data_IF_273177695095
#
_entry.id   IF_273177695095
#
_cell.length_a   1.000
_cell.length_b   1.000
_cell.length_c   1.000
_cell.angle_alpha   90.00
_cell.angle_beta   90.00
_cell.angle_gamma   90.00
#
_symmetry.space_group_name_H-M   'P 1'
#
loop_
_entity.id
_entity.type
_entity.pdbx_description
1 polymer ?
#
# COMPACT_ATOMS: atom_id res chain seq x y z
N UNK A 1 53.18 27.87 -13.44
CA UNK A 1 53.25 27.67 -12.14
C UNK A 1 52.31 27.64 -11.25
N UNK A 2 51.38 26.56 -12.01
CA UNK A 2 50.01 26.17 -11.22
C UNK A 2 50.23 25.74 -9.74
N UNK A 3 49.01 26.27 -8.82
CA UNK A 3 49.18 26.40 -7.92
C UNK A 3 48.24 25.19 -7.71
N UNK A 4 48.86 23.94 -6.96
CA UNK A 4 48.75 22.51 -6.46
C UNK A 4 47.11 22.54 -5.52
N UNK A 5 46.70 24.20 -5.06
CA UNK A 5 45.70 24.19 -4.16
C UNK A 5 44.36 24.05 -4.21
N UNK A 6 44.05 24.34 -5.63
CA UNK A 6 42.40 24.37 -6.70
C UNK A 6 42.08 22.85 -6.38
N UNK A 7 42.66 21.97 -6.90
CA UNK A 7 42.34 20.47 -7.28
C UNK A 7 41.52 20.01 -6.13
N UNK A 8 42.41 20.10 -5.20
CA UNK A 8 41.86 19.42 -3.69
C UNK A 8 40.23 20.09 -3.14
N UNK A 9 40.36 21.04 -3.98
CA UNK A 9 38.87 21.89 -2.86
C UNK A 9 37.74 21.42 -4.07
N UNK A 10 38.07 20.91 -5.05
CA UNK A 10 37.00 20.71 -6.02
C UNK A 10 36.31 19.08 -5.66
N UNK A 11 37.67 18.13 -5.39
CA UNK A 11 36.93 16.99 -5.47
C UNK A 11 36.27 16.74 -3.89
N UNK A 12 36.66 17.61 -3.02
CA UNK A 12 36.03 17.68 -1.39
C UNK A 12 34.76 18.53 -1.40
N UNK A 13 34.14 19.42 -2.41
CA UNK A 13 33.35 19.60 -2.81
C UNK A 13 32.31 18.52 -3.83
N UNK A 14 32.45 17.51 -4.42
CA UNK A 14 31.88 16.81 -5.32
C UNK A 14 31.66 15.93 -4.11
N UNK A 15 32.80 15.02 -2.96
CA UNK A 15 31.99 14.14 -2.50
C UNK A 15 31.11 14.75 -1.51
N UNK A 16 30.74 16.11 -0.88
CA UNK A 16 29.47 16.64 -0.12
C UNK A 16 28.02 16.80 -0.97
N UNK A 17 28.06 16.63 -1.98
CA UNK A 17 26.91 16.81 -3.26
C UNK A 17 26.41 15.33 -3.58
N UNK A 18 27.19 14.39 -3.57
CA UNK A 18 26.57 13.18 -3.65
C UNK A 18 25.90 12.77 -2.90
N UNK A 19 25.60 12.82 -1.33
CA UNK A 19 24.55 12.44 -0.69
C UNK A 19 23.37 13.35 -0.68
N UNK A 20 23.52 15.00 -0.84
CA UNK A 20 22.20 15.56 -1.44
C UNK A 20 22.07 15.58 -2.58
N UNK A 21 22.41 14.97 -3.52
CA UNK A 21 21.60 14.90 -4.93
C UNK A 21 20.75 13.35 -4.53
N UNK A 22 21.22 12.49 -4.23
CA UNK A 22 20.61 11.26 -3.77
C UNK A 22 19.21 11.34 -2.88
N UNK A 23 19.31 12.33 -2.30
CA UNK A 23 18.40 12.90 -1.40
C UNK A 23 17.59 13.24 -1.89
N UNK A 24 17.89 14.39 -2.60
CA UNK A 24 17.01 15.21 -3.37
C UNK A 24 16.43 14.21 -4.58
N UNK A 25 16.91 13.37 -5.54
CA UNK A 25 16.26 12.93 -6.36
C UNK A 25 14.95 11.74 -5.39
N UNK A 26 15.70 10.94 -4.27
CA UNK A 26 14.21 10.14 -3.43
C UNK A 26 13.53 10.71 -3.15
N UNK A 27 13.46 12.12 -3.02
CA UNK A 27 12.23 12.98 -2.04
C UNK A 27 11.55 13.08 -3.83
N UNK A 28 12.13 13.81 -4.59
CA UNK A 28 10.84 14.17 -5.86
C UNK A 28 10.68 12.86 -6.38
N UNK A 29 11.49 11.63 -6.38
CA UNK A 29 10.66 10.67 -6.48
C UNK A 29 9.14 10.19 -5.87
N UNK A 30 9.67 10.33 -4.37
CA UNK A 30 8.29 9.77 -3.62
C UNK A 30 7.52 10.63 -4.10
N UNK A 31 7.68 12.18 -4.07
CA UNK A 31 6.18 13.20 -3.76
C UNK A 31 5.29 12.87 -5.27
N UNK A 32 6.52 12.59 -6.84
CA UNK A 32 6.26 12.56 -7.75
C UNK A 32 5.23 11.53 -8.09
N UNK A 33 5.66 10.13 -7.46
CA UNK A 33 4.60 8.68 -7.21
C UNK A 33 3.36 9.16 -6.74
N UNK A 34 3.78 10.00 -5.48
CA UNK A 34 2.40 10.61 -4.64
C UNK A 34 1.61 11.16 -4.99
N UNK A 35 2.27 12.38 -6.04
CA UNK A 35 1.46 13.20 -6.84
C UNK A 35 0.50 12.19 -7.81
N UNK A 36 1.08 11.71 -8.60
CA UNK A 36 -0.16 10.46 -9.54
C UNK A 36 -0.78 9.48 -8.77
N UNK A 37 -0.47 9.18 -7.40
CA UNK A 37 -1.68 8.93 -6.99
C UNK A 37 -2.80 9.35 -6.08
N UNK A 38 -2.42 10.44 -5.78
CA UNK A 38 -3.48 11.27 -5.27
C UNK A 38 -4.12 12.00 -6.77
N UNK A 39 -3.65 12.29 -7.40
CA UNK A 39 -4.34 12.98 -8.95
C UNK A 39 -5.62 11.76 -9.63
N UNK A 40 -4.70 10.47 -9.03
CA UNK A 40 -5.74 9.09 -9.76
C UNK A 40 -7.10 8.85 -8.87
N UNK A 41 -6.58 9.10 -7.60
CA UNK A 41 -8.06 9.06 -6.87
C UNK A 41 -8.61 10.27 -6.69
N UNK A 42 -8.26 11.57 -7.40
CA UNK A 42 -9.54 12.77 -7.67
C UNK A 42 -10.15 12.28 -8.73
N UNK A 43 -9.08 11.70 -9.76
CA UNK A 43 -10.47 11.48 -11.06
C UNK A 43 -11.03 10.44 -10.89
N UNK A 44 -10.88 9.19 -10.47
CA UNK A 44 -11.79 8.47 -9.89
C UNK A 44 -13.33 8.96 -8.68
N UNK A 45 -12.92 9.55 -8.16
CA UNK A 45 -13.52 10.28 -7.10
C UNK A 45 -14.32 11.31 -8.16
N UNK A 46 -14.18 12.11 -8.80
CA UNK A 46 -14.96 13.24 -9.67
C UNK A 46 -15.79 12.11 -10.43
N UNK A 47 -15.08 11.51 -11.06
CA UNK A 47 -15.72 9.97 -11.82
C UNK A 47 -16.69 9.74 -11.14
N UNK A 48 -16.76 9.28 -10.25
CA UNK A 48 -17.58 8.69 -9.26
C UNK A 48 -19.33 9.31 -8.94
N UNK A 49 -18.35 10.81 -8.60
CA UNK A 49 -19.33 11.80 -8.16
C UNK A 49 -20.21 11.96 -9.94
N UNK A 50 -19.52 12.33 -11.28
CA UNK A 50 -20.28 12.42 -12.12
C UNK A 50 -21.48 11.49 -12.31
N UNK A 51 -20.70 10.49 -11.73
CA UNK A 51 -21.56 9.23 -12.81
C UNK A 51 -22.88 9.18 -11.71
N UNK A 52 -22.55 9.29 -10.55
CA UNK A 52 -24.20 9.11 -9.47
C UNK A 52 -24.91 10.47 -9.23
N UNK A 53 -24.24 11.72 -9.55
CA UNK A 53 -25.42 12.74 -10.24
C UNK A 53 -25.98 12.40 -11.65
N UNK A 54 -25.57 11.64 -12.48
CA UNK A 54 -25.94 11.62 -13.52
C UNK A 54 -27.51 10.84 -14.16
N UNK A 55 -28.15 11.03 -15.16
CA UNK A 55 -29.69 10.22 -14.78
C UNK A 55 -29.24 9.05 -15.68
N UNK A 56 -28.20 8.58 -15.92
CA UNK A 56 -27.77 7.51 -16.33
C UNK A 56 -27.57 6.23 -15.35
N UNK A 57 -27.65 6.62 -14.00
CA UNK A 57 -26.99 6.02 -13.20
C UNK A 57 -28.53 5.27 -12.69
N UNK A 58 -29.79 6.76 -12.09
CA UNK A 58 -31.10 6.49 -12.39
C UNK A 58 -32.06 5.14 -13.59
N UNK A 59 -30.95 5.44 -14.97
CA UNK A 59 -31.51 4.53 -15.71
C UNK A 59 -31.15 2.94 -16.24
N UNK A 60 -30.25 3.06 -15.46
CA UNK A 60 -29.63 1.72 -15.11
C UNK A 60 -29.94 1.01 -13.72
N UNK A 61 -29.81 1.43 -12.68
CA UNK A 61 -30.40 0.93 -11.35
C UNK A 61 -31.33 1.34 -11.38
N UNK A 62 -32.68 1.81 -11.92
CA UNK A 62 -33.84 2.26 -11.54
C UNK A 62 -33.76 2.98 -10.56
N UNK A 63 -35.38 3.81 -10.28
CA UNK A 63 -35.34 4.67 -9.27
C UNK A 63 -34.68 4.92 -7.76
N UNK A 64 -34.29 3.76 -7.42
CA UNK A 64 -33.99 3.60 -5.96
C UNK A 64 -32.61 3.70 -5.73
N UNK A 65 -31.79 4.40 -6.57
CA UNK A 65 -30.14 4.36 -6.50
C UNK A 65 -30.03 5.90 -6.02
N UNK A 66 -30.79 6.26 -5.25
CA UNK A 66 -30.28 7.76 -4.57
C UNK A 66 -28.67 7.08 -3.71
N UNK A 67 -27.75 7.42 -4.21
CA UNK A 67 -26.61 7.05 -3.60
C UNK A 67 -26.01 8.32 -2.76
N UNK A 68 -26.79 8.58 -1.35
CA UNK A 68 -26.64 9.45 -0.95
C UNK A 68 -25.55 8.96 0.29
N UNK A 69 -24.03 9.27 -0.55
CA UNK A 69 -22.92 9.17 0.35
C UNK A 69 -22.83 10.18 1.71
N UNK A 70 -23.22 9.16 2.90
CA UNK A 70 -23.09 9.47 4.28
C UNK A 70 -20.95 10.24 4.47
N UNK A 71 -21.45 11.51 5.28
CA UNK A 71 -20.51 11.56 5.52
C UNK A 71 -19.53 10.64 6.70
N UNK A 72 -19.64 9.68 7.14
CA UNK A 72 -19.34 8.60 7.66
C UNK A 72 -18.76 7.51 6.70
N UNK A 73 -19.27 7.46 5.99
CA UNK A 73 -18.78 6.16 4.83
C UNK A 73 -17.32 7.26 3.46
N UNK A 74 -17.24 8.48 4.34
CA UNK A 74 -16.38 9.29 3.15
C UNK A 74 -15.06 8.71 4.36
N UNK A 75 -15.21 9.40 5.53
CA UNK A 75 -14.42 8.97 6.59
C UNK A 75 -13.58 7.88 6.54
N UNK A 76 -14.66 6.82 6.83
CA UNK A 76 -14.02 5.28 6.43
C UNK A 76 -13.23 5.44 5.42
N UNK A 77 -13.52 5.38 4.09
CA UNK A 77 -13.20 5.66 2.97
C UNK A 77 -11.66 6.15 3.05
N UNK A 78 -11.51 6.94 2.95
CA UNK A 78 -9.99 7.88 3.75
C UNK A 78 -9.65 6.92 4.43
N UNK A 79 -9.61 6.42 5.60
CA UNK A 79 -8.64 5.49 6.77
C UNK A 79 -8.46 4.54 5.55
N UNK A 80 -9.62 3.48 5.47
CA UNK A 80 -9.19 2.39 5.15
C UNK A 80 -8.50 2.58 3.40
N UNK A 81 -8.70 3.38 2.43
CA UNK A 81 -7.67 3.77 1.37
C UNK A 81 -6.55 4.05 2.14
N UNK A 82 -6.03 4.51 3.12
CA UNK A 82 -4.43 5.27 3.69
C UNK A 82 -4.42 4.04 4.40
N UNK A 83 -4.75 3.49 5.11
CA UNK A 83 -4.20 2.10 5.78
C UNK A 83 -3.72 1.09 4.50
N UNK A 84 -4.70 0.81 3.58
CA UNK A 84 -4.30 -0.01 2.21
C UNK A 84 -3.25 0.18 1.75
N UNK A 85 -2.96 1.53 1.31
CA UNK A 85 -2.01 2.30 0.72
C UNK A 85 -0.71 2.17 1.44
N UNK A 86 -0.68 2.35 2.72
CA UNK A 86 0.21 2.18 3.42
C UNK A 86 0.70 0.31 3.32
N UNK A 87 -0.26 -0.07 3.76
CA UNK A 87 0.03 -1.90 3.88
C UNK A 87 0.95 -2.35 2.46
N UNK A 88 0.10 -2.52 1.24
CA UNK A 88 0.83 -2.57 0.34
C UNK A 88 1.97 -1.61 -0.33
N UNK A 89 2.45 -0.60 -0.02
CA UNK A 89 3.52 0.18 -0.18
C UNK A 89 4.27 -0.81 0.86
N UNK A 90 4.54 -0.67 1.83
CA UNK A 90 5.20 -1.89 3.15
C UNK A 90 6.06 -2.59 2.68
N UNK A 91 4.63 -3.56 2.05
CA UNK A 91 5.16 -4.79 1.48
C UNK A 91 5.71 -4.79 0.28
N UNK A 92 5.15 -4.09 -0.65
CA UNK A 92 6.21 -3.40 -2.03
C UNK A 92 7.39 -3.52 -1.91
N UNK A 93 7.92 -2.54 -0.89
CA UNK A 93 9.13 -2.15 -0.21
C UNK A 93 9.92 -2.80 0.17
N UNK A 94 9.25 -3.88 1.08
CA UNK A 94 9.82 -5.06 1.83
C UNK A 94 10.39 -6.10 0.85
N UNK A 95 9.69 -6.36 -0.29
CA UNK A 95 9.86 -6.86 -1.57
C UNK A 95 11.10 -6.45 -2.77
N UNK A 96 10.73 -5.31 -2.80
CA UNK A 96 12.09 -4.59 -3.58
C UNK A 96 13.31 -4.46 -2.51
N UNK A 97 13.29 -4.61 -1.41
CA UNK A 97 14.75 -4.36 -0.37
C UNK A 97 15.32 -6.19 -0.88
N UNK A 98 14.14 -7.53 -1.45
CA UNK A 98 14.85 -8.49 -1.47
C UNK A 98 15.50 -8.99 -2.63
N UNK A 99 15.17 -8.04 -4.00
CA UNK A 99 15.52 -8.74 -5.27
C UNK A 99 16.67 -7.40 -6.02
N UNK A 100 17.18 -8.18 -7.16
CA UNK A 100 18.22 -7.23 -7.54
C UNK A 100 18.40 -6.57 -8.84
N UNK A 101 16.88 -7.35 -9.19
CA UNK A 101 16.50 -7.26 -10.77
C UNK A 101 15.25 -6.93 -11.04
N UNK A 102 14.96 -6.15 -12.06
CA UNK A 102 13.20 -5.92 -12.36
C UNK A 102 13.19 -7.21 -12.40
N UNK A 103 13.23 -8.29 -13.76
CA UNK A 103 12.16 -9.30 -13.68
C UNK A 103 12.03 -9.97 -12.44
N UNK A 104 12.98 -10.03 -10.82
CA UNK A 104 12.65 -10.94 -9.84
C UNK A 104 11.64 -9.78 -9.78
N UNK A 105 11.88 -8.65 -9.45
CA UNK A 105 10.39 -7.75 -8.76
C UNK A 105 8.96 -8.35 -9.42
N UNK A 106 9.27 -8.50 -10.80
CA UNK A 106 7.63 -9.00 -11.31
C UNK A 106 6.97 -9.83 -11.02
N UNK A 107 7.86 -11.07 -10.69
CA UNK A 107 8.13 -12.22 -10.03
C UNK A 107 7.48 -12.26 -8.99
N UNK A 108 7.98 -11.38 -8.02
CA UNK A 108 7.43 -11.25 -6.26
C UNK A 108 6.31 -10.29 -6.42
N UNK A 109 5.96 -9.26 -7.20
CA UNK A 109 5.06 -8.38 -7.33
C UNK A 109 4.03 -9.32 -7.50
N UNK A 110 3.87 -10.30 -8.42
CA UNK A 110 2.33 -11.62 -8.14
C UNK A 110 2.18 -11.81 -6.87
N UNK A 111 2.97 -12.12 -5.68
CA UNK A 111 2.53 -11.95 -4.29
C UNK A 111 1.78 -10.84 -3.90
N UNK A 112 1.96 -9.72 -4.18
CA UNK A 112 1.49 -8.67 -3.63
C UNK A 112 -0.14 -8.72 -4.23
N UNK A 113 0.21 -9.19 -5.86
CA UNK A 113 -1.56 -9.08 -6.32
C UNK A 113 -2.18 -10.05 -6.43
N UNK A 114 -1.71 -11.15 -5.69
CA UNK A 114 -2.70 -12.38 -5.39
C UNK A 114 -3.49 -12.67 -4.62
N UNK A 115 -3.22 -12.36 -3.59
CA UNK A 115 -3.94 -11.56 -2.19
C UNK A 115 -5.36 -10.89 -2.44
N UNK A 116 -4.60 -9.43 -3.77
CA UNK A 116 -6.15 -8.56 -3.45
C UNK A 116 -6.97 -9.03 -4.60
N UNK A 117 -6.21 -10.25 -5.61
CA UNK A 117 -7.26 -10.74 -6.65
C UNK A 117 -8.53 -11.86 -5.98
N UNK A 118 -7.75 -12.74 -5.14
CA UNK A 118 -7.95 -13.39 -4.25
C UNK A 118 -9.59 -12.80 -3.64
N UNK A 119 -9.28 -11.28 -3.16
CA UNK A 119 -10.38 -10.49 -2.54
C UNK A 119 -11.25 -10.26 -3.59
N UNK A 120 -11.06 -10.01 -4.62
CA UNK A 120 -12.07 -9.29 -5.97
C UNK A 120 -12.94 -10.32 -5.97
N UNK A 121 -12.25 -11.87 -5.99
CA UNK A 121 -13.51 -12.95 -6.40
C UNK A 121 -14.38 -13.05 -4.78
N UNK A 122 -14.27 -12.14 -3.91
CA UNK A 122 -15.25 -12.67 -2.62
C UNK A 122 -16.07 -11.38 -2.70
N UNK A 123 -16.24 -10.26 -3.75
CA UNK A 123 -16.74 -9.51 -3.77
C UNK A 123 -18.19 -9.73 -3.60
N UNK A 124 -18.68 -10.87 -4.85
CA UNK A 124 -19.91 -11.53 -5.18
C UNK A 124 -20.29 -11.82 -3.76
N UNK A 125 -19.83 -13.20 -2.94
CA UNK A 125 -20.87 -13.40 -1.74
C UNK A 125 -20.51 -12.39 -0.52
N UNK A 126 -19.84 -11.13 -0.54
CA UNK A 126 -20.01 -10.38 0.25
C UNK A 126 -21.10 -9.59 0.19
N UNK A 127 -21.13 -9.14 -1.44
CA UNK A 127 -22.74 -8.04 -1.80
C UNK A 127 -23.93 -9.08 -1.00
N UNK A 128 -24.07 -10.48 -1.59
CA UNK A 128 -25.19 -11.06 -1.20
C UNK A 128 -25.65 -11.38 0.01
N UNK A 129 -24.40 -11.82 1.39
CA UNK A 129 -24.24 -11.46 2.58
C UNK A 129 -23.52 -10.99 3.12
N UNK A 130 -23.62 -9.57 3.71
CA UNK A 130 -22.25 -8.27 3.98
C UNK A 130 -22.74 -8.63 5.31
N UNK A 131 -23.27 -9.58 6.36
CA UNK A 131 -23.56 -9.65 7.78
C UNK A 131 -22.93 -11.35 8.18
N UNK A 132 -22.98 -11.79 7.53
CA UNK A 132 -22.51 -13.43 6.80
C UNK A 132 -21.45 -13.63 8.06
N UNK A 133 -20.75 -15.04 8.11
CA UNK A 133 -19.88 -15.07 8.86
C UNK A 133 -18.58 -15.21 7.80
N UNK A 134 -18.69 -15.62 6.51
CA UNK A 134 -17.65 -15.33 5.41
C UNK A 134 -17.42 -13.84 5.43
N UNK A 135 -18.21 -13.14 5.17
CA UNK A 135 -18.16 -11.46 4.98
C UNK A 135 -17.28 -10.53 6.00
N UNK A 136 -17.22 -11.04 7.72
CA UNK A 136 -16.88 -10.69 8.40
C UNK A 136 -15.45 -11.76 8.58
N UNK A 137 -14.94 -12.70 9.09
CA UNK A 137 -13.47 -13.37 8.74
C UNK A 137 -13.11 -12.29 7.39
N UNK A 138 -13.63 -12.39 6.25
CA UNK A 138 -12.97 -11.73 5.03
C UNK A 138 -12.71 -10.36 5.50
N UNK A 139 -13.18 -9.69 6.30
CA UNK A 139 -13.47 -8.32 6.65
C UNK A 139 -12.19 -7.77 7.21
N UNK A 140 -11.61 -8.93 8.24
CA UNK A 140 -10.69 -9.18 9.20
C UNK A 140 -9.21 -9.14 8.68
N UNK A 141 -9.04 -9.86 7.73
CA UNK A 141 -7.90 -10.20 7.00
C UNK A 141 -6.76 -8.96 6.42
N UNK A 142 -6.06 -8.70 6.72
CA UNK A 142 -5.48 -6.93 7.35
C UNK A 142 -5.58 -7.25 5.28
N UNK A 143 -4.74 -7.69 4.40
CA UNK A 143 -4.92 -7.34 2.62
C UNK A 143 -6.65 -7.71 1.73
N UNK A 144 -7.44 -8.17 2.49
CA UNK A 144 -8.57 -7.93 1.71
C UNK A 144 -9.54 -7.00 3.26
N UNK A 145 -9.28 -6.18 4.00
CA UNK A 145 -10.17 -5.25 4.73
C UNK A 145 -10.35 -4.30 3.61
N UNK A 146 -9.05 -3.65 3.29
CA UNK A 146 -9.63 -2.20 2.86
C UNK A 146 -10.81 -2.42 1.58
N UNK A 147 -11.25 -3.23 1.24
CA UNK A 147 -11.47 -3.39 0.34
C UNK A 147 -13.40 -3.83 1.00
N UNK A 148 -13.05 -4.85 1.22
CA UNK A 148 -14.15 -5.99 1.67
C UNK A 148 -14.93 -4.99 3.12
N UNK A 149 -14.03 -4.50 3.97
CA UNK A 149 -15.18 -3.59 4.70
C UNK A 149 -15.33 -2.56 4.89
N UNK A 150 -14.89 -2.01 3.75
CA UNK A 150 -15.43 -0.23 3.24
C UNK A 150 -16.60 -0.91 2.50
N UNK A 151 -16.79 -1.92 1.49
CA UNK A 151 -18.29 -2.41 1.01
C UNK A 151 -19.26 -3.06 1.81
N UNK A 152 -18.42 -3.45 2.93
CA UNK A 152 -19.54 -4.10 4.17
C UNK A 152 -20.23 -2.44 5.00
N UNK A 153 -19.27 -1.65 4.74
CA UNK A 153 -19.62 -0.37 5.81
C UNK A 153 -20.98 0.46 4.49
N UNK A 154 -20.73 0.54 3.05
CA UNK A 154 -21.78 0.49 2.40
C UNK A 154 -22.56 -0.42 2.24
N UNK A 155 -22.76 -1.44 2.02
CA UNK A 155 -24.20 -2.37 2.25
C UNK A 155 -24.69 -2.62 3.53
N UNK A 156 -24.30 -2.66 4.28
CA UNK A 156 -25.07 -3.20 6.26
C UNK A 156 -23.64 -2.90 7.15
N UNK A 157 -23.56 -1.66 7.59
CA UNK A 157 -22.80 -1.03 8.28
C UNK A 157 -22.54 -2.12 9.80
N UNK A 158 -20.77 -2.08 9.67
CA UNK A 158 -21.11 -3.23 10.55
C UNK A 158 -21.28 -2.79 11.87
N UNK A 159 -20.76 -3.39 13.40
CA UNK A 159 -20.88 -3.07 14.56
C UNK A 159 -19.19 -2.26 15.23
N UNK A 160 -19.12 -0.96 15.88
CA UNK A 160 -18.13 -0.48 15.88
C UNK A 160 -16.83 -1.60 16.60
N UNK A 161 -17.42 -2.12 17.11
CA UNK A 161 -16.03 -2.77 17.56
C UNK A 161 -15.12 -4.07 16.35
N UNK A 162 -16.12 -4.47 15.29
CA UNK A 162 -15.18 -4.85 14.31
C UNK A 162 -14.73 -3.82 13.42
N UNK A 163 -15.25 -3.00 13.29
CA UNK A 163 -14.05 -1.50 12.74
C UNK A 163 -13.38 -1.08 13.46
N UNK A 164 -13.40 -0.96 15.21
CA UNK A 164 -11.73 -0.75 15.53
C UNK A 164 -10.88 -1.90 15.47
N UNK A 165 -11.29 -3.57 15.62
CA UNK A 165 -10.29 -4.05 15.35
C UNK A 165 -10.11 -4.52 13.77
N UNK A 166 -10.43 -4.06 12.60
CA UNK A 166 -10.09 -4.35 11.87
C UNK A 166 -9.02 -3.17 11.59
N UNK A 167 -8.94 -2.06 11.99
CA UNK A 167 -8.00 -0.65 12.04
C UNK A 167 -6.79 -0.93 12.91
N UNK A 168 -7.34 -2.16 14.17
CA UNK A 168 -5.75 -2.49 15.20
C UNK A 168 -5.49 -3.38 13.97
N UNK A 169 -6.18 -4.86 13.06
CA UNK A 169 -5.31 -5.82 12.92
C UNK A 169 -4.56 -4.88 11.52
N UNK A 170 -5.05 -3.96 10.53
CA UNK A 170 -3.92 -3.42 9.94
C UNK A 170 -2.92 -2.70 10.26
N UNK A 171 -2.81 -1.73 10.86
CA UNK A 171 -1.76 -1.00 11.50
C UNK A 171 -0.68 -2.21 12.35
N UNK A 172 -1.07 -3.00 13.04
CA UNK A 172 -0.10 -4.40 13.68
C UNK A 172 0.47 -5.11 12.41
N UNK A 173 -0.39 -4.99 11.47
CA UNK A 173 0.60 -6.27 10.07
C UNK A 173 1.25 -5.09 9.61
N UNK A 174 0.79 -4.07 9.01
CA UNK A 174 1.29 -2.85 8.57
C UNK A 174 3.39 -2.89 9.55
N UNK A 175 3.09 -2.30 10.69
CA UNK A 175 4.50 -2.41 11.51
C UNK A 175 5.37 -3.82 11.50
N UNK A 176 4.60 -4.70 11.69
CA UNK A 176 5.07 -6.54 11.06
C UNK A 176 5.92 -6.35 10.28
N UNK A 177 5.40 -6.19 8.93
CA UNK A 177 5.76 -5.94 8.07
C UNK A 177 7.10 -4.85 7.44
N UNK A 178 6.72 -3.74 8.47
CA UNK A 178 8.09 -2.89 8.31
C UNK A 178 9.31 -3.10 9.37
N UNK A 179 9.02 -3.51 10.77
CA UNK A 179 9.80 -4.31 11.10
C UNK A 179 10.43 -5.52 10.61
N UNK A 180 10.16 -6.34 9.83
CA UNK A 180 10.64 -7.23 8.87
C UNK A 180 11.42 -6.79 8.07
N UNK A 181 10.80 -6.02 7.09
CA UNK A 181 11.68 -5.04 5.79
C UNK A 181 12.77 -4.45 6.68
N UNK A 182 12.67 -3.76 7.66
CA UNK A 182 14.07 -3.20 8.16
C UNK A 182 15.11 -4.54 8.49
N UNK A 183 14.75 -5.76 8.86
CA UNK A 183 16.09 -6.70 9.43
C UNK A 183 16.22 -6.94 7.96
N UNK A 184 15.98 -7.56 7.25
CA UNK A 184 16.10 -7.61 5.76
C UNK A 184 17.05 -6.69 4.89
N UNK A 185 16.57 -5.48 5.31
CA UNK A 185 17.50 -4.04 4.85
C UNK A 185 18.97 -4.04 5.47
N UNK A 186 19.16 -4.23 6.90
CA UNK A 186 20.19 -4.71 7.45
C UNK A 186 20.98 -5.51 6.98
N UNK A 187 20.62 -6.93 6.53
CA UNK A 187 21.55 -8.07 6.59
C UNK A 187 21.71 -8.04 4.72
N UNK A 188 20.31 -7.33 3.89
CA UNK A 188 20.99 -7.23 2.45
C UNK A 188 22.03 -6.28 2.20
N UNK A 189 22.13 -5.50 2.97
CA UNK A 189 23.47 -4.70 2.82
C UNK A 189 24.57 -5.15 3.00
N UNK A 190 24.84 -5.90 3.86
CA UNK A 190 25.96 -6.65 4.50
C UNK A 190 26.44 -7.90 3.41
N UNK A 191 25.47 -8.60 2.48
CA UNK A 191 25.91 -9.50 1.87
C UNK A 191 25.41 -8.99 0.75
N UNK A 192 26.34 -8.46 -0.18
CA UNK A 192 26.58 -8.28 -1.93
C UNK A 192 26.90 -9.15 -2.56
N UNK A 193 26.28 -9.56 -3.45
CA UNK A 193 26.50 -10.96 -4.10
C UNK A 193 25.62 -12.17 -3.69
N UNK A 194 25.16 -12.40 -2.47
CA UNK A 194 24.30 -13.95 -2.28
C UNK A 194 22.82 -13.67 -2.33
N UNK A 195 22.14 -14.76 -2.98
CA UNK A 195 20.79 -14.58 -2.68
C UNK A 195 20.02 -15.15 -1.17
N UNK A 196 19.54 -14.26 -0.60
CA UNK A 196 19.29 -15.08 0.77
C UNK A 196 18.15 -16.43 0.32
N UNK A 197 18.08 -17.52 1.28
CA UNK A 197 17.38 -18.25 0.95
C UNK A 197 16.36 -17.86 2.07
N UNK A 198 14.79 -18.60 1.97
CA UNK A 198 14.31 -17.93 3.21
C UNK A 198 14.52 -19.65 4.27
N UNK A 199 15.07 -20.02 4.91
CA UNK A 199 15.49 -20.96 5.47
C UNK A 199 16.45 -19.97 6.51
N UNK A 200 17.52 -18.65 5.48
CA UNK A 200 18.27 -18.24 6.37
C UNK A 200 17.89 -16.80 6.71
N UNK A 201 16.61 -16.19 6.44
CA UNK A 201 15.68 -15.03 6.54
C UNK A 201 15.23 -15.55 8.09
N UNK A 202 14.74 -17.06 8.26
CA UNK A 202 14.44 -17.26 9.35
C UNK A 202 15.19 -17.48 10.25
N UNK A 203 16.37 -18.06 10.32
CA UNK A 203 17.42 -18.05 11.00
C UNK A 203 17.99 -16.76 11.54
N UNK A 204 17.93 -15.82 10.93
CA UNK A 204 18.52 -14.41 10.81
C UNK A 204 17.25 -13.70 12.01
N UNK A 205 15.94 -13.68 11.90
CA UNK A 205 15.10 -13.40 12.94
C UNK A 205 15.25 -13.96 13.99
N UNK A 206 16.30 -14.99 14.48
CA UNK A 206 16.28 -16.01 15.24
C UNK A 206 17.31 -15.41 16.45
N UNK A 207 18.62 -15.01 15.76
CA UNK A 207 19.47 -14.66 16.35
C UNK A 207 19.78 -12.91 16.66
N UNK A 208 19.21 -12.11 16.16
CA UNK A 208 19.21 -10.45 16.53
C UNK A 208 18.34 -10.13 17.79
#
# INVERSE_FOLDING_TARGET
MDSPGTSSNRFSRQQELVPLDRLAKLTITVIGVGAVGLTQVIVWLTTALILTGSSMVTAFAGNSAHVSLSAMQIIFFIIYFLLGYLLYSSVAAALGAMVNSEQELQQLNMFLVMPLAGCMFAIGPVITNPTGLFARILSLIPFCTPLVMYLRISLAPPPMWELALSIVLMVATIYAILWVASRIYRVGILMYGKRPSLPEILRWLKYS
#
